data_IF_587006241128
#
_entry.id   IF_587006241128
#
_cell.length_a   1.000
_cell.length_b   1.000
_cell.length_c   1.000
_cell.angle_alpha   90.00
_cell.angle_beta   90.00
_cell.angle_gamma   90.00
#
_symmetry.space_group_name_H-M   'P 1'
#
loop_
_entity.id
_entity.type
_entity.pdbx_description
1 polymer ?
#
# COMPACT_ATOMS: atom_id res chain seq x y z
N UNK A 1 4.62 -13.85 18.61
CA UNK A 1 3.78 -12.81 19.42
C UNK A 1 3.13 -12.42 18.38
N UNK A 2 1.35 -13.16 18.34
CA UNK A 2 0.53 -12.29 17.01
C UNK A 2 0.03 -11.13 18.14
N UNK A 3 0.24 -9.76 17.63
CA UNK A 3 -0.64 -8.63 18.23
C UNK A 3 -1.67 -8.73 17.56
N UNK A 4 -3.09 -8.86 18.51
CA UNK A 4 -4.12 -8.50 18.15
C UNK A 4 -4.55 -7.22 17.18
N UNK A 5 -4.47 -7.13 16.24
CA UNK A 5 -4.47 -5.91 15.55
C UNK A 5 -6.19 -4.98 15.15
N UNK A 6 -6.30 -3.75 15.42
CA UNK A 6 -7.72 -3.39 15.61
C UNK A 6 -7.86 -3.39 13.93
N UNK A 7 -9.14 -3.89 13.58
CA UNK A 7 -9.43 -4.12 12.03
C UNK A 7 -10.09 -2.72 11.73
N UNK A 8 -9.13 -2.22 10.98
CA UNK A 8 -9.54 -0.85 10.49
C UNK A 8 -10.36 -0.61 8.75
N UNK A 9 -11.54 0.22 9.01
CA UNK A 9 -12.08 0.68 8.05
C UNK A 9 -11.68 0.19 6.86
N UNK A 10 -10.40 0.72 6.89
CA UNK A 10 -9.75 0.82 5.08
C UNK A 10 -9.46 -0.30 4.68
N UNK A 11 -9.32 -1.65 5.51
CA UNK A 11 -9.21 -2.70 5.37
C UNK A 11 -9.85 -3.67 4.13
N UNK A 12 -11.90 -2.97 4.56
CA UNK A 12 -12.82 -3.49 3.99
C UNK A 12 -12.50 -3.59 2.42
N UNK A 13 -11.98 -1.71 2.24
CA UNK A 13 -12.01 -1.02 0.99
C UNK A 13 -10.44 -2.04 -0.17
N UNK A 14 -9.68 -2.00 0.77
CA UNK A 14 -8.91 -2.65 0.07
C UNK A 14 -9.11 -4.41 -0.36
N UNK A 15 -9.88 -5.02 0.47
CA UNK A 15 -10.24 -6.21 -0.16
C UNK A 15 -11.41 -6.21 -1.30
N UNK A 16 -12.14 -5.25 -1.22
CA UNK A 16 -13.10 -5.18 -2.32
C UNK A 16 -11.66 -4.23 -3.68
N UNK A 17 -11.37 -3.77 -3.27
CA UNK A 17 -10.08 -3.34 -4.69
C UNK A 17 -9.89 -4.71 -5.00
N UNK A 18 -9.05 -5.22 -4.21
CA UNK A 18 -8.50 -6.80 -4.75
C UNK A 18 -9.27 -7.37 -5.75
N UNK A 19 -10.54 -7.57 -5.19
CA UNK A 19 -11.76 -8.54 -5.41
C UNK A 19 -12.19 -8.21 -6.86
N UNK A 20 -12.23 -7.15 -7.43
CA UNK A 20 -12.71 -5.75 -8.31
C UNK A 20 -11.84 -6.79 -9.61
N UNK A 21 -13.30 -7.08 -10.68
CA UNK A 21 -12.08 -7.36 -12.10
C UNK A 21 -11.47 -5.92 -12.72
N UNK A 22 -11.56 -4.95 -12.69
CA UNK A 22 -11.28 -3.81 -13.26
C UNK A 22 -10.20 -2.54 -11.90
N UNK A 23 -9.48 -3.58 -11.46
CA UNK A 23 -8.20 -3.29 -10.36
C UNK A 23 -7.71 -1.54 -10.97
N UNK A 24 -8.00 -0.70 -10.44
CA UNK A 24 -7.08 0.61 -10.89
C UNK A 24 -6.53 0.88 -9.73
N UNK A 25 -5.43 1.47 -10.09
CA UNK A 25 -4.39 1.82 -9.35
C UNK A 25 -5.04 2.89 -8.10
N UNK A 26 -4.87 2.44 -6.38
CA UNK A 26 -5.56 2.86 -5.71
C UNK A 26 -4.76 3.99 -5.47
N UNK A 27 -4.79 4.88 -4.41
CA UNK A 27 -4.29 6.49 -3.73
C UNK A 27 -4.54 6.51 -2.80
N UNK A 28 -3.84 6.51 -1.52
CA UNK A 28 -4.24 5.91 -0.48
C UNK A 28 -3.66 7.79 0.71
N UNK A 29 -5.05 8.81 0.59
CA UNK A 29 -4.39 10.10 1.59
C UNK A 29 -5.09 9.69 3.16
N UNK A 30 -4.40 11.09 3.21
CA UNK A 30 -4.86 11.08 4.75
C UNK A 30 -3.67 11.86 5.85
N UNK A 31 -4.10 12.34 6.93
CA UNK A 31 -2.72 13.07 7.94
C UNK A 31 -1.50 12.29 7.57
N UNK A 32 -0.60 12.78 7.98
CA UNK A 32 0.72 12.47 8.27
C UNK A 32 0.65 10.93 9.44
N UNK A 33 1.15 9.91 9.33
CA UNK A 33 1.71 9.66 10.50
C UNK A 33 0.63 8.69 10.91
N UNK A 34 -0.78 9.03 10.36
CA UNK A 34 -1.89 7.93 11.12
C UNK A 34 -1.81 6.55 10.32
N UNK A 35 -0.54 6.02 10.20
CA UNK A 35 -0.80 4.65 9.76
C UNK A 35 -1.12 4.08 8.52
N UNK A 36 -1.02 5.16 7.19
CA UNK A 36 -1.23 4.62 5.92
C UNK A 36 -0.19 3.28 5.79
N UNK A 37 0.76 3.67 5.47
CA UNK A 37 2.18 2.70 5.19
C UNK A 37 1.59 1.42 5.82
N UNK A 38 1.57 1.28 7.36
CA UNK A 38 1.56 0.10 7.59
C UNK A 38 0.52 -0.67 7.34
N UNK A 39 -0.90 -0.11 6.98
CA UNK A 39 -2.54 -0.60 6.11
C UNK A 39 -1.95 -1.17 4.89
N UNK A 40 -1.41 -0.51 4.31
CA UNK A 40 -0.81 -0.59 2.93
C UNK A 40 -0.05 -2.02 2.95
N UNK A 41 1.43 -2.29 3.61
CA UNK A 41 1.63 -3.60 4.17
C UNK A 41 1.34 -4.27 4.44
N UNK A 42 0.73 -4.45 5.67
CA UNK A 42 0.07 -5.54 6.37
C UNK A 42 -1.28 -5.78 5.40
N UNK A 43 -1.84 -5.35 4.67
CA UNK A 43 -2.52 -5.93 3.86
C UNK A 43 -2.02 -6.61 2.23
N UNK A 44 -0.38 -6.31 2.01
CA UNK A 44 0.24 -6.86 0.53
C UNK A 44 0.81 -7.90 1.76
N UNK A 45 1.13 -8.14 2.84
CA UNK A 45 1.27 -9.29 3.22
C UNK A 45 0.48 -10.58 3.55
N UNK A 46 -1.10 -10.00 3.91
CA UNK A 46 -2.05 -10.67 4.37
C UNK A 46 -2.55 -11.57 2.69
N UNK A 47 -2.46 -11.16 1.45
CA UNK A 47 -3.16 -11.22 0.68
C UNK A 47 -2.61 -11.44 -0.74
N UNK A 48 -1.30 -11.57 -0.74
CA UNK A 48 -0.43 -11.27 -2.16
C UNK A 48 0.90 -12.13 -1.41
N UNK A 49 1.17 -13.18 -2.13
CA UNK A 49 2.59 -13.82 -1.81
C UNK A 49 3.81 -13.24 -1.54
N UNK A 50 3.57 -12.29 -2.72
CA UNK A 50 4.47 -11.76 -2.70
C UNK A 50 4.65 -9.77 -3.25
N UNK A 51 5.20 -8.60 -2.99
CA UNK A 51 4.93 -7.61 -2.76
C UNK A 51 6.28 -6.64 -2.59
N UNK A 52 6.19 -5.91 -3.53
CA UNK A 52 7.21 -4.64 -3.58
C UNK A 52 6.96 -3.12 -3.32
N UNK A 53 7.94 -3.16 -2.38
CA UNK A 53 7.47 -2.01 -1.78
C UNK A 53 8.75 -0.71 -2.47
N UNK A 54 8.40 0.36 -2.78
CA UNK A 54 8.88 1.69 -3.00
C UNK A 54 8.67 2.80 -2.40
N UNK A 55 10.19 2.67 -1.58
CA UNK A 55 9.73 4.37 -0.99
C UNK A 55 11.14 5.34 -1.21
N UNK A 56 10.25 6.16 -1.85
CA UNK A 56 10.95 7.39 -2.49
C UNK A 56 11.68 8.40 -1.63
N UNK A 57 11.18 8.37 -0.05
CA UNK A 57 11.90 9.20 1.01
C UNK A 57 13.41 8.61 1.15
N UNK A 58 13.43 7.15 1.54
CA UNK A 58 14.66 6.66 1.40
C UNK A 58 15.32 6.01 0.70
N UNK A 59 15.10 6.19 -0.89
CA UNK A 59 15.66 6.22 -1.76
C UNK A 59 15.23 6.71 -3.04
N UNK A 60 15.67 8.06 -2.70
CA UNK A 60 15.53 9.15 -3.73
C UNK A 60 15.89 8.95 -5.29
N UNK A 61 16.84 8.22 -5.42
CA UNK A 61 17.40 7.87 -6.75
C UNK A 61 16.45 6.64 -7.27
N UNK A 62 15.46 6.26 -6.80
CA UNK A 62 14.15 5.92 -7.39
C UNK A 62 13.32 6.14 -8.24
N UNK A 63 13.14 7.30 -8.07
CA UNK A 63 12.60 8.94 -8.60
C UNK A 63 12.84 8.23 -10.11
N UNK A 64 14.53 8.40 -10.73
CA UNK A 64 14.90 8.01 -12.13
C UNK A 64 14.48 7.41 -12.77
N UNK A 65 13.68 6.15 -12.26
CA UNK A 65 12.74 5.54 -13.56
C UNK A 65 11.52 5.99 -14.18
N UNK A 66 11.26 7.12 -13.33
CA UNK A 66 10.12 8.00 -14.22
C UNK A 66 10.38 9.01 -15.75
N UNK A 67 12.18 9.11 -15.41
CA UNK A 67 12.75 9.93 -16.27
C UNK A 67 12.41 10.18 -17.52
N UNK A 68 12.47 8.71 -18.52
CA UNK A 68 12.33 8.63 -19.71
C UNK A 68 10.82 8.40 -20.10
N UNK A 69 9.75 8.33 -19.42
CA UNK A 69 8.55 8.12 -19.94
C UNK A 69 7.14 9.26 -19.12
N UNK A 70 8.10 10.63 -19.48
CA UNK A 70 7.43 11.83 -18.77
C UNK A 70 7.16 12.91 -20.10
#
# INVERSE_FOLDING_TARGET
MIHKRLNRRIDQFFVQWKNSQFRRPLLVRGARQVGKTYSVIHFAEAHFSNYVMLNFEERPELSKIFVDNL
#
